data_IF_447134916383
#
_entry.id   IF_447134916383
#
_cell.length_a   1.000
_cell.length_b   1.000
_cell.length_c   1.000
_cell.angle_alpha   90.00
_cell.angle_beta   90.00
_cell.angle_gamma   90.00
#
_symmetry.space_group_name_H-M   'P 1'
#
loop_
_entity.id
_entity.type
_entity.pdbx_description
1 polymer ?
#
# COMPACT_ATOMS: atom_id res chain seq x y z
N UNK A 1 -1.33 23.90 -41.35
CA UNK A 1 -1.90 23.87 -39.87
C UNK A 1 -1.26 22.47 -39.26
N UNK A 2 -0.79 22.49 -38.24
CA UNK A 2 -0.21 20.81 -37.48
C UNK A 2 -1.80 20.92 -36.78
N UNK A 3 -2.43 19.70 -36.77
CA UNK A 3 -3.56 19.33 -36.04
C UNK A 3 -2.36 18.88 -34.89
N UNK A 4 -2.99 19.07 -33.69
CA UNK A 4 -2.59 19.04 -32.15
C UNK A 4 -2.78 17.24 -32.10
N UNK A 5 -2.10 16.79 -31.34
CA UNK A 5 -2.46 15.65 -31.03
C UNK A 5 -3.59 15.11 -29.99
N UNK A 6 -5.16 14.67 -30.63
CA UNK A 6 -6.15 14.79 -29.46
C UNK A 6 -5.98 13.75 -28.70
N UNK A 7 -4.97 13.27 -28.18
CA UNK A 7 -4.49 12.18 -27.57
C UNK A 7 -3.31 13.03 -26.41
N UNK A 8 -2.99 13.79 -26.59
CA UNK A 8 -1.81 14.40 -26.11
C UNK A 8 -2.70 15.18 -24.80
N UNK A 9 -2.12 14.74 -23.55
CA UNK A 9 -2.67 14.83 -22.04
C UNK A 9 -2.30 16.24 -22.65
N UNK A 10 -3.59 16.63 -21.88
CA UNK A 10 -4.23 17.91 -21.87
C UNK A 10 -3.68 19.18 -20.54
N UNK A 11 -2.59 19.93 -20.89
CA UNK A 11 -2.00 20.82 -19.91
C UNK A 11 -2.65 21.53 -19.19
N UNK A 12 -3.60 21.86 -19.89
CA UNK A 12 -4.45 23.43 -19.44
C UNK A 12 -5.67 22.66 -18.68
N UNK A 13 -6.41 21.08 -19.10
CA UNK A 13 -7.57 20.86 -18.46
C UNK A 13 -6.65 20.29 -16.46
N UNK A 14 -5.63 20.10 -16.90
CA UNK A 14 -5.03 19.13 -15.58
C UNK A 14 -4.63 20.76 -14.70
N UNK A 15 -4.54 21.47 -15.04
CA UNK A 15 -4.25 23.09 -14.11
C UNK A 15 -5.52 23.63 -13.90
N UNK A 16 -6.70 23.40 -14.14
CA UNK A 16 -7.93 23.70 -14.23
C UNK A 16 -8.78 22.94 -12.88
N UNK A 17 -8.53 21.90 -12.72
CA UNK A 17 -8.61 20.78 -12.35
C UNK A 17 -8.10 20.45 -10.91
N UNK A 18 -7.24 21.21 -10.50
CA UNK A 18 -6.64 21.32 -9.31
C UNK A 18 -7.66 20.92 -7.87
N UNK A 19 -8.09 22.06 -7.62
CA UNK A 19 -9.17 22.52 -6.73
C UNK A 19 -10.49 20.88 -6.53
N UNK A 20 -10.99 20.47 -7.93
CA UNK A 20 -11.45 19.25 -7.71
C UNK A 20 -10.45 17.61 -7.21
N UNK A 21 -9.19 17.77 -7.61
CA UNK A 21 -8.39 16.91 -7.30
C UNK A 21 -7.96 16.97 -5.73
N UNK A 22 -8.31 18.33 -5.37
CA UNK A 22 -7.35 18.48 -3.26
C UNK A 22 -9.05 18.64 -2.60
N UNK A 23 -10.18 18.53 -2.96
CA UNK A 23 -11.54 18.15 -2.61
C UNK A 23 -11.93 16.51 -2.61
N UNK A 24 -11.42 15.97 -3.83
CA UNK A 24 -11.82 14.65 -3.95
C UNK A 24 -10.85 13.75 -3.06
N UNK A 25 -9.38 14.09 -2.99
CA UNK A 25 -8.24 13.37 -2.37
C UNK A 25 -8.64 13.63 -1.02
N UNK A 26 -9.00 14.93 -0.17
CA UNK A 26 -9.60 15.12 1.14
C UNK A 26 -10.71 14.34 1.51
N UNK A 27 -11.89 14.29 0.74
CA UNK A 27 -12.98 13.51 0.92
C UNK A 27 -12.78 11.44 0.74
N UNK A 28 -11.80 11.73 -0.11
CA UNK A 28 -11.82 10.07 -0.77
C UNK A 28 -10.82 9.95 1.16
N UNK A 29 -10.09 10.19 1.24
CA UNK A 29 -9.11 10.30 2.45
C UNK A 29 -10.16 10.05 3.97
N UNK A 30 -10.72 11.17 4.23
CA UNK A 30 -11.36 11.61 5.12
C UNK A 30 -12.41 9.79 5.43
N UNK A 31 -12.85 9.56 4.04
CA UNK A 31 -13.96 8.33 4.00
C UNK A 31 -13.34 7.47 4.44
N UNK A 32 -12.32 6.94 4.15
CA UNK A 32 -11.18 6.22 4.27
C UNK A 32 -10.62 5.79 5.70
N UNK A 33 -10.43 7.20 6.30
CA UNK A 33 -10.22 7.01 7.75
C UNK A 33 -10.85 6.89 8.68
N UNK A 34 -12.36 7.48 8.58
CA UNK A 34 -13.21 7.37 9.12
C UNK A 34 -14.07 5.98 9.66
N UNK A 35 -14.32 5.45 8.31
CA UNK A 35 -14.72 4.29 8.22
C UNK A 35 -14.01 2.65 9.09
N UNK A 36 -12.55 3.25 8.66
CA UNK A 36 -11.77 2.40 9.41
C UNK A 36 -11.83 2.68 10.48
N UNK A 37 -11.70 3.26 11.15
CA UNK A 37 -11.24 3.95 12.59
C UNK A 37 -12.84 3.14 13.52
N UNK A 38 -14.03 3.86 12.72
CA UNK A 38 -15.36 3.75 13.26
C UNK A 38 -15.56 1.97 12.71
N UNK A 39 -15.22 1.49 11.85
CA UNK A 39 -15.29 -0.15 11.88
C UNK A 39 -14.02 -1.02 12.59
N UNK A 40 -12.98 -0.33 12.98
CA UNK A 40 -12.03 -1.40 14.33
C UNK A 40 -12.74 -1.18 15.37
N UNK A 41 -13.62 -0.24 15.77
CA UNK A 41 -13.97 -0.41 17.32
C UNK A 41 -15.57 -1.03 17.37
N UNK A 42 -16.42 -0.47 16.53
CA UNK A 42 -17.75 -0.74 16.16
C UNK A 42 -18.06 -1.84 15.11
N UNK A 43 -19.08 -2.62 15.37
CA UNK A 43 -19.40 -3.64 14.25
C UNK A 43 -20.61 -2.71 13.25
N UNK A 44 -20.55 -3.42 12.04
CA UNK A 44 -21.94 -2.40 11.37
C UNK A 44 -23.06 -2.97 11.80
N UNK A 45 -24.39 -2.01 11.63
CA UNK A 45 -25.65 -2.60 12.16
C UNK A 45 -26.33 -3.51 11.57
N UNK A 46 -26.55 -4.45 12.79
CA UNK A 46 -27.42 -5.76 12.76
C UNK A 46 -28.47 -5.30 11.84
N UNK A 47 -28.47 -5.38 10.42
CA UNK A 47 -29.69 -5.56 9.46
C UNK A 47 -30.26 -7.00 9.62
N UNK A 48 -31.29 -7.28 10.33
CA UNK A 48 -32.11 -8.28 10.78
C UNK A 48 -32.78 -9.60 9.84
N UNK A 49 -32.18 -8.90 8.66
CA UNK A 49 -32.57 -9.39 7.17
C UNK A 49 -31.68 -10.18 6.49
N UNK A 50 -30.25 -9.74 7.34
CA UNK A 50 -29.06 -10.53 6.06
C UNK A 50 -28.45 -12.19 6.89
N UNK A 51 -27.90 -13.17 6.17
CA UNK A 51 -27.76 -14.13 6.72
C UNK A 51 -26.04 -13.70 7.10
N UNK A 52 -25.38 -13.36 6.89
CA UNK A 52 -23.92 -12.66 7.06
C UNK A 52 -24.05 -12.02 8.50
N UNK A 53 -22.75 -12.45 9.12
CA UNK A 53 -21.87 -12.17 10.31
C UNK A 53 -21.62 -10.96 9.97
N UNK A 54 -22.12 -9.53 10.73
CA UNK A 54 -21.77 -8.35 10.79
C UNK A 54 -20.57 -8.36 12.41
N UNK A 55 -19.27 -8.02 11.95
CA UNK A 55 -18.49 -7.90 13.02
C UNK A 55 -17.10 -6.53 13.00
N UNK A 56 -16.89 -6.10 13.81
CA UNK A 56 -15.43 -5.42 13.34
C UNK A 56 -14.40 -5.89 12.83
N UNK A 57 -13.66 -4.84 12.36
CA UNK A 57 -12.40 -5.67 11.68
C UNK A 57 -11.85 -7.11 12.08
N UNK A 58 -11.13 -6.54 13.46
CA UNK A 58 -10.12 -7.28 14.01
C UNK A 58 -11.35 -8.68 14.70
N UNK A 59 -12.72 -8.27 15.27
CA UNK A 59 -13.18 -9.48 15.27
C UNK A 59 -13.38 -10.84 14.57
N UNK A 60 -13.58 -9.69 13.19
CA UNK A 60 -14.32 -11.21 12.51
C UNK A 60 -12.70 -11.63 12.22
N UNK A 61 -11.29 -11.05 12.38
CA UNK A 61 -10.06 -12.22 11.92
C UNK A 61 -9.95 -13.19 13.24
N UNK A 62 -10.35 -13.05 14.59
CA UNK A 62 -10.42 -13.68 15.71
C UNK A 62 -11.59 -14.96 15.57
N UNK A 63 -13.18 -14.77 14.84
CA UNK A 63 -13.52 -15.57 14.25
C UNK A 63 -12.99 -16.57 13.14
N UNK A 64 -13.04 -16.02 12.10
CA UNK A 64 -12.04 -16.55 11.38
C UNK A 64 -10.60 -16.76 11.32
N UNK A 65 -9.72 -17.26 12.28
CA UNK A 65 -8.40 -17.17 12.22
C UNK A 65 -7.58 -18.24 11.23
N UNK A 66 -6.59 -17.70 10.90
CA UNK A 66 -5.86 -18.00 9.68
C UNK A 66 -4.15 -18.07 9.69
N UNK A 67 -3.77 -18.75 8.95
CA UNK A 67 -2.28 -18.94 7.99
C UNK A 67 -1.95 -17.27 8.53
N UNK A 68 -2.62 -16.63 8.00
CA UNK A 68 -2.36 -15.17 7.75
C UNK A 68 -2.71 -14.36 8.48
N UNK A 69 -3.73 -14.17 9.59
CA UNK A 69 -3.92 -13.55 10.57
C UNK A 69 -3.22 -13.04 11.87
N UNK A 70 -3.03 -11.57 11.31
CA UNK A 70 -2.25 -11.13 11.97
C UNK A 70 -2.13 -10.28 13.53
N UNK A 71 -1.17 -10.50 14.21
CA UNK A 71 -1.39 -9.05 15.71
C UNK A 71 -2.17 -7.80 14.99
N UNK A 72 -3.27 -7.75 15.77
CA UNK A 72 -4.16 -6.80 15.96
C UNK A 72 -3.45 -5.26 16.23
N UNK A 73 -2.57 -5.04 16.34
CA UNK A 73 -1.72 -4.10 17.25
C UNK A 73 -0.77 -3.66 16.39
N UNK A 74 0.18 -4.43 15.18
CA UNK A 74 0.93 -4.07 14.49
C UNK A 74 0.25 -3.45 13.53
N UNK A 75 -1.18 -4.36 12.64
CA UNK A 75 -2.08 -3.35 11.19
C UNK A 75 -2.44 -2.36 12.11
N UNK A 76 -2.96 -2.13 13.39
CA UNK A 76 -3.31 -0.36 14.42
C UNK A 76 -2.29 0.61 14.16
N UNK A 77 -1.01 0.34 14.63
CA UNK A 77 0.05 0.85 14.37
C UNK A 77 0.43 1.26 12.79
N UNK A 78 0.64 0.13 12.21
CA UNK A 78 0.91 0.09 10.75
C UNK A 78 -0.20 1.37 10.20
N UNK A 79 -1.31 1.02 10.37
CA UNK A 79 -2.47 2.28 9.54
C UNK A 79 -2.35 3.60 10.17
N UNK A 80 -2.30 3.28 11.35
CA UNK A 80 -2.05 5.20 12.01
C UNK A 80 -1.05 5.66 11.84
N UNK A 81 0.31 5.01 11.27
CA UNK A 81 1.54 5.43 10.87
C UNK A 81 1.10 6.20 9.13
N UNK A 82 0.10 5.19 8.58
CA UNK A 82 0.19 5.61 7.29
C UNK A 82 -0.86 6.49 7.52
N UNK A 83 -2.12 6.66 7.79
CA UNK A 83 -2.97 7.64 8.09
C UNK A 83 -1.74 9.51 8.07
N UNK A 84 -1.26 9.22 9.26
CA UNK A 84 -0.21 10.02 9.66
C UNK A 84 1.00 10.54 8.34
N UNK A 85 1.41 9.89 8.02
CA UNK A 85 2.01 10.27 6.71
C UNK A 85 1.55 10.61 5.50
N UNK A 86 0.24 9.87 5.40
CA UNK A 86 -0.89 10.63 4.35
C UNK A 86 -1.48 11.84 4.49
N UNK A 87 -1.42 12.25 5.82
CA UNK A 87 -1.62 14.05 6.00
C UNK A 87 -0.59 14.38 5.61
N UNK A 88 1.07 13.75 5.71
CA UNK A 88 1.57 14.85 5.24
C UNK A 88 1.77 15.25 4.20
N UNK A 89 1.76 14.01 3.03
CA UNK A 89 1.65 14.16 1.59
C UNK A 89 0.11 15.16 1.47
N UNK A 90 -1.04 14.73 1.77
CA UNK A 90 -2.32 15.98 1.84
C UNK A 90 -1.61 17.53 1.77
N UNK A 91 -0.58 17.53 2.64
CA UNK A 91 -0.45 19.09 3.16
C UNK A 91 0.01 19.60 2.01
N UNK A 92 1.49 18.84 1.48
CA UNK A 92 2.01 19.09 -0.16
C UNK A 92 1.28 19.15 -1.14
N UNK A 93 0.27 18.76 -1.26
CA UNK A 93 -0.71 19.30 -2.37
C UNK A 93 -1.33 20.65 -2.22
N UNK A 94 -1.09 21.43 -1.05
CA UNK A 94 -1.65 23.33 -0.66
C UNK A 94 -0.61 24.10 -0.36
N UNK A 95 0.81 23.35 -0.84
CA UNK A 95 2.25 24.13 -0.57
C UNK A 95 2.28 25.06 -1.38
N UNK A 96 2.55 26.24 -1.16
CA UNK A 96 3.27 27.33 -2.27
C UNK A 96 4.45 26.73 -3.48
N UNK A 97 5.25 25.58 -2.96
CA UNK A 97 5.78 25.23 -4.28
C UNK A 97 5.50 24.36 -5.22
N UNK A 98 5.27 24.94 -6.53
CA UNK A 98 4.75 24.56 -7.30
C UNK A 98 5.31 22.56 -7.45
N UNK A 99 7.22 22.54 -7.39
CA UNK A 99 7.39 21.10 -7.44
C UNK A 99 6.33 20.34 -6.69
N UNK A 100 6.27 21.07 -5.32
CA UNK A 100 5.31 19.82 -4.72
C UNK A 100 4.28 19.39 -4.98
N UNK A 101 3.84 20.78 -5.33
CA UNK A 101 2.15 20.46 -5.83
C UNK A 101 2.28 19.21 -6.53
N UNK A 102 2.95 19.66 -7.93
CA UNK A 102 3.61 18.46 -9.23
C UNK A 102 3.32 17.33 -8.87
N UNK A 103 4.84 17.04 -8.18
CA UNK A 103 4.86 15.92 -7.36
C UNK A 103 3.64 15.00 -6.55
N UNK A 104 3.20 15.84 -5.93
CA UNK A 104 1.69 15.26 -5.20
C UNK A 104 0.83 15.26 -5.94
N UNK A 105 0.54 16.10 -7.24
CA UNK A 105 -1.16 15.76 -8.11
C UNK A 105 -0.37 14.59 -9.23
N UNK A 106 0.88 14.36 -9.78
CA UNK A 106 0.83 12.85 -10.02
C UNK A 106 0.24 11.66 -10.24
N UNK A 107 0.39 11.67 -8.38
CA UNK A 107 -0.26 10.80 -8.02
C UNK A 107 -1.33 10.08 -7.27
N UNK A 108 -1.86 11.84 -7.75
CA UNK A 108 -3.70 11.88 -6.69
C UNK A 108 -4.63 11.48 -6.91
N UNK A 109 -5.00 10.90 -8.65
CA UNK A 109 -5.70 10.23 -8.82
C UNK A 109 -5.74 8.42 -8.24
N UNK A 110 -4.40 8.27 -8.53
CA UNK A 110 -4.19 6.79 -7.69
C UNK A 110 -4.37 6.61 -5.90
N UNK A 111 -3.88 7.75 -5.30
CA UNK A 111 -4.48 8.18 -4.29
C UNK A 111 -5.70 8.33 -3.93
N UNK A 112 -6.54 8.79 -4.90
CA UNK A 112 -7.86 8.44 -4.46
C UNK A 112 -8.77 7.41 -4.31
N UNK A 113 -8.37 6.63 -5.90
CA UNK A 113 -8.36 5.15 -5.92
C UNK A 113 -8.33 4.28 -4.98
N UNK A 114 -7.05 4.40 -4.12
CA UNK A 114 -6.23 3.68 -3.32
C UNK A 114 -7.40 3.39 -2.12
N UNK A 115 -8.07 4.64 -1.87
CA UNK A 115 -8.98 5.26 -0.64
C UNK A 115 -10.17 4.92 -0.25
N UNK A 116 -11.00 4.56 -1.84
CA UNK A 116 -12.29 4.43 -2.33
C UNK A 116 -11.96 3.38 -2.40
N UNK A 117 -11.23 2.22 -2.88
CA UNK A 117 -11.08 1.16 -3.00
C UNK A 117 -10.94 0.37 -1.51
N UNK A 118 -10.17 0.89 -0.60
CA UNK A 118 -9.64 0.40 0.69
C UNK A 118 -11.16 0.59 1.91
N UNK A 119 -11.72 1.66 1.14
CA UNK A 119 -13.23 2.02 2.14
C UNK A 119 -14.48 0.63 1.83
N UNK A 120 -14.32 0.48 0.17
CA UNK A 120 -14.92 -0.19 -0.01
C UNK A 120 -14.73 -1.59 0.65
N UNK A 121 -13.31 -1.67 0.63
CA UNK A 121 -12.93 -3.24 0.87
C UNK A 121 -13.38 -3.55 2.62
N UNK A 122 -12.90 -2.44 3.31
CA UNK A 122 -13.69 -2.44 4.67
C UNK A 122 -15.02 -2.85 5.25
N UNK A 123 -16.04 -1.99 4.16
CA UNK A 123 -17.25 -2.29 3.98
C UNK A 123 -17.83 -3.98 3.99
N UNK A 124 -17.04 -4.29 2.64
CA UNK A 124 -17.55 -5.64 2.35
C UNK A 124 -16.91 -6.85 3.55
N UNK A 125 -15.64 -6.53 4.05
CA UNK A 125 -14.69 -7.20 5.28
C UNK A 125 -15.80 -7.01 6.36
N UNK A 126 -16.12 -6.27 6.98
CA UNK A 126 -17.06 -5.84 7.94
C UNK A 126 -18.40 -6.51 8.09
N UNK A 127 -18.94 -6.89 6.67
CA UNK A 127 -20.05 -7.46 6.48
C UNK A 127 -19.95 -9.25 5.51
N UNK A 128 -18.79 -9.59 6.09
CA UNK A 128 -18.32 -11.14 5.29
C UNK A 128 -18.42 -11.04 3.73
N UNK A 129 -18.68 -10.20 3.28
CA UNK A 129 -18.56 -10.36 1.79
C UNK A 129 -17.05 -10.47 0.99
N UNK A 130 -16.07 -11.85 1.37
CA UNK A 130 -14.74 -12.44 1.28
C UNK A 130 -14.37 -12.09 -0.23
N UNK A 131 -15.12 -12.29 -1.44
CA UNK A 131 -15.24 -12.66 -2.79
C UNK A 131 -14.94 -11.12 -3.22
N UNK A 132 -16.41 -10.08 -2.64
CA UNK A 132 -16.07 -8.90 -3.27
C UNK A 132 -15.17 -8.26 -2.30
N UNK A 133 -14.85 -8.13 -1.42
CA UNK A 133 -13.68 -7.87 -1.22
C UNK A 133 -12.35 -8.18 -1.19
N UNK A 134 -12.18 -9.21 -1.49
CA UNK A 134 -11.10 -9.68 -2.07
C UNK A 134 -10.78 -9.25 -3.78
N UNK A 135 -11.69 -8.80 -4.68
CA UNK A 135 -11.81 -7.96 -5.57
C UNK A 135 -11.94 -6.75 -5.66
N UNK A 136 -12.04 -6.15 -4.71
CA UNK A 136 -11.61 -4.71 -4.12
C UNK A 136 -10.09 -4.77 -4.15
N UNK A 137 -9.15 -5.69 -3.16
CA UNK A 137 -7.96 -5.41 -2.75
C UNK A 137 -7.07 -5.63 -3.95
N UNK A 138 -7.68 -6.77 -5.15
CA UNK A 138 -6.78 -7.08 -6.22
C UNK A 138 -6.84 -5.83 -7.19
N UNK A 139 -7.91 -5.14 -7.32
CA UNK A 139 -8.02 -3.82 -8.28
C UNK A 139 -7.28 -2.97 -7.37
N UNK A 140 -7.23 -3.05 -6.00
CA UNK A 140 -6.34 -1.43 -5.41
C UNK A 140 -4.40 -1.76 -5.40
N UNK A 141 -4.19 -3.49 -5.60
CA UNK A 141 -3.45 -3.47 -5.50
C UNK A 141 -2.62 -3.47 -6.85
N UNK A 142 -3.42 -3.32 -8.21
CA UNK A 142 -3.49 -3.25 -9.67
C UNK A 142 -3.21 -1.76 -9.60
N UNK A 143 -3.90 -0.95 -9.14
CA UNK A 143 -3.52 0.39 -9.40
C UNK A 143 -2.39 0.84 -8.79
N UNK A 144 -2.25 0.26 -7.59
CA UNK A 144 -0.65 0.85 -7.00
C UNK A 144 0.44 0.19 -7.66
N UNK A 145 0.10 -0.64 -8.73
CA UNK A 145 1.20 -1.61 -8.86
C UNK A 145 1.69 -0.57 -9.90
N UNK A 146 0.72 0.09 -10.90
CA UNK A 146 0.63 0.58 -11.89
C UNK A 146 0.85 1.78 -11.77
N UNK A 147 0.58 2.65 -10.37
CA UNK A 147 0.94 4.32 -9.98
C UNK A 147 3.01 3.80 -9.53
N UNK A 148 3.75 2.79 -8.88
CA UNK A 148 4.47 2.28 -8.56
C UNK A 148 5.50 2.40 -9.97
N UNK A 149 5.20 1.42 -11.07
CA UNK A 149 5.68 1.39 -11.72
C UNK A 149 5.56 2.75 -13.06
N UNK A 150 4.68 3.42 -13.36
CA UNK A 150 4.75 4.70 -13.59
C UNK A 150 5.53 5.79 -13.31
N UNK A 151 5.42 6.06 -11.36
CA UNK A 151 6.53 6.96 -11.05
C UNK A 151 6.69 6.53 -9.76
N UNK A 152 8.51 5.47 -10.77
CA UNK A 152 8.94 5.01 -9.24
C UNK A 152 10.16 5.92 -8.73
N UNK A 153 10.82 6.99 -9.09
CA UNK A 153 11.53 8.09 -8.85
C UNK A 153 10.15 9.06 -8.05
N UNK A 154 9.71 8.93 -7.44
CA UNK A 154 8.50 9.51 -6.71
C UNK A 154 9.34 10.13 -5.27
N UNK A 155 9.14 11.28 -4.86
CA UNK A 155 9.96 11.89 -3.76
C UNK A 155 9.60 11.19 -2.91
N UNK A 156 10.46 10.61 -1.38
CA UNK A 156 10.41 9.70 -0.68
C UNK A 156 9.11 10.11 0.20
N UNK A 157 8.78 11.72 0.54
CA UNK A 157 7.78 12.37 1.05
C UNK A 157 5.95 11.64 0.42
N UNK A 158 6.21 11.55 -0.66
CA UNK A 158 5.29 11.04 -1.86
C UNK A 158 4.79 9.61 -1.74
N UNK A 159 6.48 9.44 -2.03
CA UNK A 159 6.64 7.34 -2.29
C UNK A 159 6.23 7.21 -1.28
N UNK A 160 6.38 7.10 0.18
CA UNK A 160 6.32 6.53 1.21
C UNK A 160 5.02 6.33 2.14
N UNK A 161 3.98 7.81 2.07
CA UNK A 161 2.31 7.35 1.98
C UNK A 161 1.40 7.33 1.16
N UNK A 162 2.03 7.29 -0.47
CA UNK A 162 0.69 7.30 -1.46
C UNK A 162 0.91 6.40 -2.43
N UNK A 163 2.33 5.57 -1.87
CA UNK A 163 3.08 4.51 -2.83
C UNK A 163 3.29 3.38 -1.98
N UNK A 164 4.07 3.68 -1.42
CA UNK A 164 5.24 2.19 -0.83
C UNK A 164 4.05 1.52 0.10
N UNK A 165 4.05 2.12 1.36
CA UNK A 165 3.15 1.29 2.45
C UNK A 165 1.86 0.91 1.96
N UNK A 166 0.84 2.22 1.22
CA UNK A 166 -0.51 1.60 0.71
C UNK A 166 -0.52 0.12 -0.28
N UNK A 167 1.05 0.02 -1.23
CA UNK A 167 0.79 -1.12 -1.83
C UNK A 167 1.08 -2.66 -1.04
N UNK A 168 1.98 -2.35 -0.14
CA UNK A 168 2.72 -3.78 1.20
C UNK A 168 1.32 -3.85 1.74
N UNK A 169 0.68 -2.93 2.24
CA UNK A 169 -0.56 -3.11 3.05
C UNK A 169 -1.60 -3.87 2.41
N UNK A 170 -2.12 -3.98 0.65
CA UNK A 170 -2.94 -4.32 0.05
C UNK A 170 -2.33 -6.04 -0.49
N UNK A 171 -1.28 -6.09 -0.64
CA UNK A 171 -0.52 -6.90 -0.98
C UNK A 171 -0.91 -7.86 0.41
N UNK A 172 -0.16 -7.52 1.59
CA UNK A 172 -0.62 -8.36 2.57
C UNK A 172 -2.27 -8.70 3.25
N UNK A 173 -3.20 -7.68 3.04
CA UNK A 173 -4.61 -7.77 3.26
C UNK A 173 -5.26 -8.70 2.01
N UNK A 174 -4.60 -9.04 0.74
CA UNK A 174 -4.83 -9.90 -0.41
C UNK A 174 -4.66 -11.41 0.07
N UNK A 175 -3.54 -11.85 1.00
CA UNK A 175 -3.02 -12.97 1.85
C UNK A 175 -4.21 -13.37 2.55
N UNK A 176 -4.55 -11.82 3.59
CA UNK A 176 -5.11 -12.30 4.46
C UNK A 176 -6.74 -12.49 4.27
N UNK A 177 -6.72 -11.43 3.49
CA UNK A 177 -8.41 -11.90 3.29
C UNK A 177 -9.01 -13.22 2.41
N UNK A 178 -7.70 -13.21 1.50
CA UNK A 178 -7.77 -14.56 0.73
C UNK A 178 -8.09 -15.96 1.44
N UNK A 179 -6.90 -15.77 2.67
CA UNK A 179 -7.00 -17.00 3.58
C UNK A 179 -8.41 -17.29 4.35
N UNK A 180 -8.85 -16.24 4.58
CA UNK A 180 -10.95 -16.08 5.52
C UNK A 180 -11.66 -16.39 4.10
N UNK A 181 -11.62 -15.73 2.92
CA UNK A 181 -12.70 -16.65 1.77
C UNK A 181 -12.36 -18.00 1.86
N UNK A 182 -11.55 -18.81 1.48
CA UNK A 182 -11.35 -20.05 1.66
C UNK A 182 -11.49 -20.94 2.57
N UNK A 183 -11.68 -20.08 3.69
CA UNK A 183 -11.98 -21.18 4.75
C UNK A 183 -11.15 -22.28 5.08
N UNK A 184 -9.74 -21.79 5.24
CA UNK A 184 -8.34 -22.57 5.66
C UNK A 184 -8.48 -23.55 6.47
N UNK A 185 -8.85 -24.24 6.46
CA UNK A 185 -9.02 -25.60 8.07
C UNK A 185 -7.99 -26.46 7.55
N UNK A 186 -8.31 -26.76 6.45
CA UNK A 186 -7.31 -28.56 6.06
C UNK A 186 -5.79 -28.23 6.13
N UNK A 187 -5.05 -29.58 6.38
CA UNK A 187 -4.14 -29.68 6.49
C UNK A 187 -3.60 -29.78 4.93
N UNK A 188 -3.76 -29.34 3.21
CA UNK A 188 -3.74 -28.66 2.71
C UNK A 188 -3.87 -27.78 2.82
N UNK A 189 -4.23 -26.82 3.19
CA UNK A 189 -4.52 -25.17 3.18
C UNK A 189 -3.35 -25.03 4.11
N UNK A 190 -2.79 -25.73 5.20
CA UNK A 190 -1.47 -25.14 5.92
C UNK A 190 -0.38 -25.47 4.92
N UNK A 191 -0.28 -26.19 3.97
CA UNK A 191 0.60 -26.52 3.04
C UNK A 191 0.99 -25.41 2.26
N UNK A 192 -0.57 -25.31 1.63
CA UNK A 192 -0.16 -24.06 1.27
C UNK A 192 -0.09 -22.78 1.54
N UNK A 193 -0.50 -22.20 3.04
CA UNK A 193 0.04 -21.39 3.42
C UNK A 193 1.28 -21.08 3.57
N UNK A 194 2.18 -22.47 4.15
CA UNK A 194 3.45 -22.00 4.02
C UNK A 194 3.99 -21.93 3.10
N UNK A 195 3.80 -22.16 1.74
CA UNK A 195 4.48 -21.88 0.44
C UNK A 195 4.05 -19.83 0.19
N UNK A 196 3.02 -19.87 0.20
CA UNK A 196 2.30 -19.02 0.03
C UNK A 196 2.99 -17.51 0.51
N UNK A 197 3.16 -17.60 2.62
CA UNK A 197 4.37 -16.64 2.89
C UNK A 197 5.61 -16.30 2.34
N UNK A 198 5.82 -16.93 1.21
CA UNK A 198 7.14 -16.86 0.94
C UNK A 198 6.91 -15.70 -0.42
N UNK A 199 5.50 -15.45 -0.73
CA UNK A 199 5.70 -14.51 -1.63
C UNK A 199 5.72 -13.03 -1.04
N UNK A 200 5.64 -12.82 0.02
CA UNK A 200 6.35 -11.88 0.82
C UNK A 200 7.67 -11.56 0.52
N UNK A 201 8.74 -12.24 1.07
CA UNK A 201 10.57 -12.27 0.60
C UNK A 201 10.34 -12.07 -0.75
N UNK A 202 9.80 -12.60 -2.14
CA UNK A 202 9.56 -12.77 -3.60
C UNK A 202 9.46 -10.68 -3.96
N UNK A 203 8.45 -10.36 -3.23
CA UNK A 203 7.71 -8.93 -3.62
C UNK A 203 9.27 -8.12 -2.79
N UNK A 204 8.85 -8.52 -1.35
CA UNK A 204 9.54 -7.37 -0.85
C UNK A 204 11.32 -7.18 -1.37
N UNK A 205 12.14 -8.27 -1.88
CA UNK A 205 13.54 -8.74 -2.74
C UNK A 205 13.11 -8.25 -4.40
N UNK A 206 11.82 -8.21 -4.78
CA UNK A 206 11.80 -7.79 -5.98
C UNK A 206 11.99 -5.89 -5.89
N UNK A 207 11.49 -5.24 -5.35
CA UNK A 207 11.54 -3.81 -5.05
C UNK A 207 13.07 -3.56 -4.24
N UNK A 208 13.59 -4.31 -3.31
CA UNK A 208 14.88 -4.00 -2.62
C UNK A 208 16.23 -4.34 -4.38
N UNK A 209 15.85 -4.77 -4.88
CA UNK A 209 17.04 -5.52 -5.92
C UNK A 209 16.64 -4.52 -6.97
N UNK A 210 15.48 -4.28 -7.69
CA UNK A 210 15.21 -3.91 -8.83
C UNK A 210 15.22 -2.56 -8.68
N UNK A 211 14.15 -1.90 -7.68
CA UNK A 211 14.26 -0.18 -7.42
C UNK A 211 15.01 -0.07 -6.56
N UNK A 212 16.07 -0.39 -5.44
CA UNK A 212 16.51 0.10 -4.07
C UNK A 212 15.55 0.62 -2.97
N UNK A 213 14.76 0.19 -3.52
CA UNK A 213 13.24 0.56 -2.50
C UNK A 213 13.29 0.49 -1.38
N UNK A 214 13.84 0.80 -0.45
CA UNK A 214 14.04 0.09 1.28
C UNK A 214 12.56 0.75 1.76
N UNK A 215 11.77 1.32 1.46
CA UNK A 215 10.39 2.10 1.96
C UNK A 215 9.51 0.74 2.01
N UNK A 216 9.52 0.41 0.81
CA UNK A 216 8.72 -1.15 0.66
C UNK A 216 9.04 -2.32 1.58
N UNK A 217 10.41 -2.60 1.55
CA UNK A 217 11.22 -3.76 2.66
C UNK A 217 10.68 -3.18 3.83
N UNK A 218 10.78 -2.47 4.88
CA UNK A 218 10.98 -2.03 5.71
C UNK A 218 9.33 -1.96 6.23
N UNK A 219 8.37 -1.68 5.00
CA UNK A 219 7.10 -1.77 5.55
C UNK A 219 6.78 -3.49 5.44
N UNK A 220 7.10 -4.16 4.68
CA UNK A 220 6.76 -5.40 4.64
C UNK A 220 7.51 -5.97 5.47
N UNK A 221 8.49 -5.69 6.32
CA UNK A 221 9.09 -6.70 7.33
C UNK A 221 8.11 -6.01 8.89
N UNK A 222 7.70 -4.99 8.76
CA UNK A 222 7.00 -4.44 9.62
C UNK A 222 5.69 -5.66 9.65
N UNK A 223 5.13 -5.30 8.83
CA UNK A 223 4.00 -6.38 8.96
C UNK A 223 4.28 -7.87 9.00
N UNK A 224 5.15 -8.49 8.61
CA UNK A 224 5.57 -9.86 8.75
C UNK A 224 5.96 -9.76 10.51
N UNK A 225 6.75 -8.73 11.10
CA UNK A 225 6.56 -9.19 12.41
C UNK A 225 5.32 -9.33 12.86
N UNK A 226 4.48 -8.20 12.39
CA UNK A 226 2.78 -8.50 13.21
C UNK A 226 2.48 -9.76 13.00
N UNK A 227 2.64 -10.57 11.58
CA UNK A 227 1.99 -11.66 12.07
C UNK A 227 2.69 -12.83 12.65
N UNK A 228 4.19 -12.73 12.53
CA UNK A 228 4.93 -13.56 13.58
C UNK A 228 4.19 -13.58 14.89
N UNK A 229 4.33 -12.24 15.42
CA UNK A 229 3.49 -12.30 16.84
C UNK A 229 2.28 -12.82 16.51
N UNK A 230 1.55 -12.61 15.88
CA UNK A 230 0.01 -12.83 15.96
C UNK A 230 0.07 -14.45 15.86
N UNK A 231 0.97 -15.30 14.93
CA UNK A 231 0.40 -16.62 14.94
C UNK A 231 1.61 -17.18 15.80
N UNK A 232 2.79 -17.14 16.86
CA UNK A 232 3.44 -17.19 18.00
C UNK A 232 2.57 -17.10 19.09
N UNK A 233 1.97 -16.07 19.33
CA UNK A 233 0.68 -16.31 20.39
C UNK A 233 -0.21 -17.03 20.55
N UNK A 234 -0.76 -17.95 18.88
CA UNK A 234 -1.62 -18.58 18.81
C UNK A 234 -1.07 -19.98 18.82
N UNK A 235 -0.25 -19.82 17.85
CA UNK A 235 0.37 -21.22 17.97
C UNK A 235 -0.61 -22.67 16.96
N UNK A 236 -1.35 -22.10 16.43
CA UNK A 236 -2.12 -23.21 15.98
C UNK A 236 -1.66 -23.55 14.07
N UNK A 237 -0.53 -22.47 13.81
CA UNK A 237 -0.11 -22.96 12.44
C UNK A 237 1.49 -23.04 12.89
N UNK A 238 1.89 -24.39 13.08
CA UNK A 238 3.53 -24.52 13.25
C UNK A 238 4.57 -24.00 12.67
N UNK A 239 4.44 -23.94 11.53
CA UNK A 239 5.82 -23.28 11.12
C UNK A 239 5.49 -22.05 10.43
N UNK A 240 4.35 -21.11 10.57
CA UNK A 240 4.13 -20.00 10.12
C UNK A 240 4.80 -18.63 10.59
N UNK A 241 4.82 -18.83 12.37
CA UNK A 241 5.59 -17.47 12.92
C UNK A 241 7.42 -17.47 12.64
N UNK A 242 7.98 -19.05 12.42
CA UNK A 242 9.02 -19.05 11.95
C UNK A 242 9.04 -18.36 10.87
N UNK A 243 8.40 -18.68 9.49
CA UNK A 243 8.55 -18.31 8.30
C UNK A 243 8.46 -16.59 8.10
N UNK A 244 7.75 -16.16 8.70
CA UNK A 244 6.99 -14.90 9.00
C UNK A 244 7.97 -14.18 9.73
N UNK A 245 8.88 -14.31 10.53
CA UNK A 245 10.26 -13.35 11.47
C UNK A 245 11.36 -13.90 10.41
N UNK A 246 11.83 -15.17 9.64
CA UNK A 246 12.93 -15.06 8.82
C UNK A 246 12.91 -14.40 8.06
N UNK A 247 11.53 -14.08 7.16
CA UNK A 247 11.31 -13.41 6.08
C UNK A 247 11.18 -12.01 6.69
N UNK A 248 10.79 -11.43 7.90
CA UNK A 248 10.88 -9.80 8.44
C UNK A 248 12.49 -10.04 8.44
N UNK A 249 13.03 -11.03 9.44
CA UNK A 249 14.81 -10.35 9.32
C UNK A 249 15.44 -10.24 8.22
N UNK A 250 15.47 -11.17 7.14
CA UNK A 250 16.03 -11.16 6.16
C UNK A 250 15.52 -9.71 5.22
N UNK A 251 14.50 -9.09 5.20
CA UNK A 251 13.68 -8.17 4.40
C UNK A 251 14.14 -6.91 4.71
N UNK A 252 14.20 -7.06 6.38
CA UNK A 252 14.83 -5.62 7.33
C UNK A 252 16.02 -5.38 7.16
N UNK A 253 16.69 -6.63 7.36
CA UNK A 253 18.64 -6.41 7.28
C UNK A 253 18.65 -5.67 5.60
N UNK A 254 18.31 -6.35 4.53
CA UNK A 254 18.29 -6.05 3.59
C UNK A 254 17.90 -4.71 2.98
N UNK A 255 16.82 -4.23 3.63
CA UNK A 255 16.60 -2.98 3.57
C UNK A 255 17.52 -1.83 4.31
N UNK A 256 17.89 -2.18 5.21
CA UNK A 256 19.14 -1.28 6.14
C UNK A 256 20.47 -1.35 5.34
N UNK A 257 20.50 -2.21 4.54
CA UNK A 257 21.80 -2.29 3.53
C UNK A 257 21.53 -1.79 2.61
N UNK A 258 20.75 -1.16 2.24
CA UNK A 258 20.03 -0.26 0.53
C UNK A 258 20.19 0.87 1.66
N UNK A 259 19.49 1.41 2.82
CA UNK A 259 18.69 2.66 3.04
C UNK A 259 20.44 3.28 3.60
N UNK A 260 21.23 2.68 4.15
CA UNK A 260 22.62 3.50 4.75
C UNK A 260 23.29 3.93 3.84
N UNK A 261 23.29 3.54 2.52
CA UNK A 261 24.31 4.67 1.90
C UNK A 261 23.14 5.50 1.01
N UNK A 262 22.04 5.40 0.85
CA UNK A 262 20.90 5.97 0.33
C UNK A 262 20.58 7.24 1.38
N UNK A 263 20.69 7.31 2.43
CA UNK A 263 20.52 8.24 3.30
C UNK A 263 22.10 8.77 3.74
N UNK A 264 22.98 8.42 4.37
CA UNK A 264 24.57 8.83 4.14
C UNK A 264 25.73 8.98 3.57
N UNK A 265 25.17 8.58 2.16
CA UNK A 265 26.41 8.53 0.71
C UNK A 265 26.22 9.47 -0.11
N UNK A 266 27.21 10.35 -0.26
CA UNK A 266 26.68 11.05 -1.24
C UNK A 266 26.39 10.39 -2.41
N UNK A 267 25.32 10.74 -3.37
CA UNK A 267 24.93 10.46 -4.70
C UNK A 267 26.52 10.63 -5.34
N UNK A 268 26.86 9.35 -5.69
CA UNK A 268 27.86 8.74 -7.10
C UNK A 268 26.87 9.28 -8.23
N UNK A 269 26.84 10.39 -8.96
CA UNK A 269 26.04 10.92 -9.54
C UNK A 269 25.73 9.90 -10.85
N UNK A 270 25.15 8.71 -11.43
CA UNK A 270 25.03 7.98 -12.30
C UNK A 270 24.24 8.65 -13.26
N UNK A 271 23.68 9.87 -12.58
CA UNK A 271 22.97 10.60 -13.96
C UNK A 271 23.21 11.64 -14.71
N UNK A 272 24.94 11.63 -14.20
CA UNK A 272 25.48 12.65 -14.83
C UNK A 272 25.89 12.15 -16.21
N UNK A 273 26.07 10.96 -16.30
CA UNK A 273 25.58 10.55 -18.07
C UNK A 273 24.85 10.55 -19.19
N UNK A 274 23.76 10.46 -18.58
CA UNK A 274 22.49 10.37 -19.45
C UNK A 274 21.94 11.65 -19.79
N UNK A 275 22.58 12.93 -19.16
CA UNK A 275 21.72 14.40 -19.11
C UNK A 275 22.59 14.94 -20.53
N UNK A 276 23.77 14.22 -20.74
CA UNK A 276 25.29 15.05 -21.53
C UNK A 276 24.66 15.03 -22.94
N UNK A 277 23.52 14.16 -23.59
CA UNK A 277 22.94 14.35 -24.66
C UNK A 277 22.16 15.04 -24.67
N UNK A 278 21.40 15.91 -23.85
CA UNK A 278 20.08 16.57 -24.23
C UNK A 278 20.45 18.32 -23.73
N UNK A 279 22.21 18.50 -23.99
CA UNK A 279 21.85 19.93 -24.42
C UNK A 279 21.73 20.58 -25.30
N UNK A 280 20.47 21.49 -25.15
CA UNK A 280 19.96 22.35 -26.53
C UNK A 280 21.34 23.17 -27.36
N UNK A 281 21.59 22.83 -28.69
CA UNK A 281 23.14 23.65 -29.20
C UNK A 281 22.26 24.91 -29.46
N UNK A 282 22.89 25.67 -28.33
CA UNK A 282 22.62 27.21 -28.55
C UNK A 282 24.25 27.56 -29.46
N UNK A 283 23.60 27.50 -31.06
CA UNK A 283 24.84 28.78 -31.83
C UNK A 283 24.07 29.91 -31.78
N UNK A 284 24.71 30.33 -31.16
CA UNK A 284 24.96 32.17 -31.00
C UNK A 284 25.03 32.81 -32.55
N UNK A 285 24.21 34.14 -32.73
CA UNK A 285 24.44 34.86 -33.98
C UNK A 285 24.01 34.97 -35.22
#
# INVERSE_FOLDING_TARGET
MAFGNPFSRDREGTQRNIMGYKIATILSFLLNLVFTVMYSLHAPAKNHKHTHWNHTIYGLQDHDYTAFSPSYVFVSIYWVTLFILQIGYIWHLFSDNAANVKAAASVGSHFIAFNLLQFAWVHLWTRSHWWFSELMLVLNWTNLVALYLRHPKSPRWVHLPAVAMPLVWVEFAIFWNGAVMVHCSSLACRILANIAIWNFLVFAAFFLLVFKDYQVGLATSFLLAGLGVGQFATKIFALQWIFAFTIMGVVFISSLLIAVPSIFGKEESSDAVVDRERAPLLEDA
#
